data_IF_966857651988
#
_entry.id   IF_966857651988
#
_cell.length_a   1.000
_cell.length_b   1.000
_cell.length_c   1.000
_cell.angle_alpha   90.00
_cell.angle_beta   90.00
_cell.angle_gamma   90.00
#
_symmetry.space_group_name_H-M   'P 1'
#
loop_
_entity.id
_entity.type
_entity.pdbx_description
1 polymer ?
#
# COMPACT_ATOMS: atom_id res chain seq x y z
N UNK A 1 -8.02 25.53 4.38
CA UNK A 1 -9.73 25.64 4.97
C UNK A 1 -10.19 24.43 5.65
N UNK A 2 -10.06 23.42 3.76
CA UNK A 2 -10.84 22.02 4.39
C UNK A 2 -10.02 21.17 4.87
N UNK A 3 -8.68 21.13 5.54
CA UNK A 3 -8.02 20.42 6.34
C UNK A 3 -8.83 20.69 8.16
N UNK A 4 -9.19 22.22 8.19
CA UNK A 4 -9.41 22.07 10.13
C UNK A 4 -10.99 21.99 10.00
N UNK A 5 -11.61 22.00 8.96
CA UNK A 5 -13.46 21.75 8.78
C UNK A 5 -13.28 20.22 8.76
N UNK A 6 -12.43 19.55 7.93
CA UNK A 6 -12.66 17.73 7.81
C UNK A 6 -12.70 17.36 9.31
N UNK A 7 -11.50 17.84 10.10
CA UNK A 7 -11.24 17.16 11.40
C UNK A 7 -11.38 17.71 12.87
N UNK A 8 -12.50 18.86 12.41
CA UNK A 8 -13.57 19.82 13.76
C UNK A 8 -12.45 20.53 14.17
N UNK A 9 -11.51 20.58 13.70
CA UNK A 9 -10.80 21.69 14.10
C UNK A 9 -11.05 23.63 13.57
N UNK A 10 -10.90 24.41 15.07
CA UNK A 10 -11.18 26.02 14.89
C UNK A 10 -10.13 26.49 13.71
N UNK A 11 -10.53 27.51 13.14
CA UNK A 11 -9.37 28.08 11.85
C UNK A 11 -8.30 28.56 12.93
N UNK A 12 -8.77 29.10 13.88
CA UNK A 12 -7.68 29.96 14.35
C UNK A 12 -6.66 28.77 15.17
N UNK A 13 -7.45 28.04 16.01
CA UNK A 13 -6.72 27.27 15.93
C UNK A 13 -5.39 26.13 15.19
N UNK A 14 -6.18 26.00 14.15
CA UNK A 14 -5.47 25.47 13.31
C UNK A 14 -4.31 26.12 12.43
N UNK A 15 -4.40 27.38 12.45
CA UNK A 15 -3.85 28.32 11.96
C UNK A 15 -2.15 28.60 13.44
N UNK A 16 -2.74 28.17 14.37
CA UNK A 16 -1.76 28.72 15.49
C UNK A 16 -0.60 27.36 15.26
N UNK A 17 -1.46 25.74 15.27
CA UNK A 17 -1.11 24.66 14.68
C UNK A 17 0.19 24.68 13.54
N UNK A 18 -0.11 25.48 12.72
CA UNK A 18 0.75 25.66 11.56
C UNK A 18 1.91 26.26 11.93
N UNK A 19 2.06 27.23 12.82
CA UNK A 19 3.20 27.72 13.55
C UNK A 19 4.13 27.29 14.49
N UNK A 20 3.64 26.33 14.39
CA UNK A 20 4.24 25.06 15.54
C UNK A 20 3.54 25.67 17.30
N UNK A 21 2.76 25.69 17.57
CA UNK A 21 2.18 26.57 18.38
C UNK A 21 1.21 25.22 18.94
N UNK A 22 1.40 24.02 19.78
CA UNK A 22 1.08 23.00 20.07
C UNK A 22 0.45 23.26 21.04
N UNK A 23 1.05 23.27 22.62
CA UNK A 23 0.46 23.95 23.26
C UNK A 23 -1.10 23.95 24.43
N UNK A 24 -1.99 23.27 24.46
CA UNK A 24 -3.56 23.47 25.72
C UNK A 24 -3.83 24.17 24.18
N UNK A 25 -3.81 24.41 22.69
CA UNK A 25 -4.29 24.24 21.57
C UNK A 25 -5.68 23.43 21.25
N UNK A 26 -5.27 22.06 21.55
CA UNK A 26 -6.61 21.19 21.24
C UNK A 26 -6.40 19.88 22.53
N UNK A 27 -6.93 19.30 23.00
CA UNK A 27 -7.37 18.40 24.08
C UNK A 27 -6.48 17.41 23.89
N UNK A 28 -5.62 16.04 24.40
CA UNK A 28 -5.08 14.94 24.39
C UNK A 28 -5.83 14.15 23.22
N UNK A 29 -7.34 14.30 23.40
CA UNK A 29 -8.11 13.33 23.55
C UNK A 29 -8.23 13.11 21.83
N UNK A 30 -8.65 14.90 21.65
CA UNK A 30 -8.75 15.19 20.10
C UNK A 30 -7.13 15.00 19.34
N UNK A 31 -5.93 14.63 19.92
CA UNK A 31 -4.67 14.88 19.73
C UNK A 31 -4.63 13.35 18.97
N UNK A 32 -4.96 12.20 19.89
CA UNK A 32 -4.99 11.01 19.85
C UNK A 32 -5.83 10.62 18.66
N UNK A 33 -7.14 11.27 18.78
CA UNK A 33 -8.09 10.89 17.53
C UNK A 33 -7.13 11.14 15.98
N UNK A 34 -7.10 12.76 16.10
CA UNK A 34 -6.25 13.34 14.68
C UNK A 34 -4.77 12.04 14.39
N UNK A 35 -4.18 11.64 15.50
CA UNK A 35 -3.53 10.37 15.28
C UNK A 35 -3.57 9.51 14.52
N UNK A 36 -4.57 9.06 15.64
CA UNK A 36 -5.20 7.91 14.64
C UNK A 36 -5.65 7.73 12.76
N UNK A 37 -6.58 8.75 12.69
CA UNK A 37 -7.11 9.10 11.86
C UNK A 37 -5.97 9.53 10.54
N UNK A 38 -4.82 10.01 10.92
CA UNK A 38 -3.82 10.56 9.94
C UNK A 38 -2.97 9.47 9.81
N UNK A 39 -3.13 8.74 11.04
CA UNK A 39 -2.19 7.65 10.73
C UNK A 39 -0.33 7.68 11.11
N UNK A 40 -0.51 8.50 11.91
CA UNK A 40 0.79 8.47 12.74
C UNK A 40 0.78 8.19 13.91
N UNK A 41 2.21 7.06 13.91
CA UNK A 41 2.39 6.44 14.99
C UNK A 41 4.26 6.83 15.51
N UNK A 42 4.02 7.33 16.57
CA UNK A 42 5.91 7.56 17.57
C UNK A 42 6.40 6.52 17.53
N UNK A 43 5.74 4.87 17.60
CA UNK A 43 6.77 4.01 17.87
C UNK A 43 7.38 3.40 16.49
N UNK A 44 6.78 4.14 15.15
CA UNK A 44 7.29 3.67 14.18
C UNK A 44 8.74 4.04 14.16
N UNK A 45 9.65 3.05 13.68
CA UNK A 45 10.94 3.35 13.11
C UNK A 45 11.02 4.08 12.12
N UNK A 46 11.06 5.13 11.86
CA UNK A 46 11.49 5.63 10.58
C UNK A 46 12.59 5.31 9.87
N UNK A 47 12.56 4.94 8.55
CA UNK A 47 13.49 4.25 7.47
C UNK A 47 12.83 5.37 6.54
N UNK A 48 14.23 5.40 5.99
CA UNK A 48 14.28 6.73 4.60
C UNK A 48 14.73 5.51 3.27
N UNK A 49 13.96 6.23 2.39
CA UNK A 49 13.16 5.82 1.29
C UNK A 49 15.08 4.83 0.45
N UNK A 50 14.74 4.18 0.31
CA UNK A 50 16.07 3.16 -1.00
C UNK A 50 15.17 2.70 -2.34
N UNK A 51 16.14 3.42 -3.31
CA UNK A 51 15.50 3.00 -4.45
C UNK A 51 16.33 1.47 -5.06
N UNK A 52 14.85 0.81 -4.66
CA UNK A 52 15.52 -0.82 -4.85
C UNK A 52 14.29 -1.28 -6.35
N UNK A 53 15.16 -1.90 -6.44
CA UNK A 53 14.31 -2.68 -8.14
C UNK A 53 12.76 -2.77 -7.52
N UNK A 54 12.25 -3.25 -6.64
CA UNK A 54 10.97 -3.61 -5.83
C UNK A 54 10.20 -2.27 -6.26
N UNK A 55 11.14 -1.21 -5.29
CA UNK A 55 10.29 0.18 -5.31
C UNK A 55 10.15 1.01 -6.84
N UNK A 56 11.48 0.63 -7.47
CA UNK A 56 11.49 1.29 -9.12
C UNK A 56 10.58 0.73 -10.17
N UNK A 57 10.22 -0.47 -9.86
CA UNK A 57 9.08 -1.69 -10.56
C UNK A 57 7.44 -0.84 -9.96
N UNK A 58 7.42 -1.05 -8.35
CA UNK A 58 6.22 -0.40 -8.30
C UNK A 58 5.82 1.30 -8.56
N UNK A 59 6.87 1.77 -8.55
CA UNK A 59 6.68 3.71 -9.17
C UNK A 59 6.73 3.58 -10.74
N UNK A 60 7.33 2.27 -11.30
CA UNK A 60 6.66 3.07 -12.95
C UNK A 60 5.69 2.52 -13.53
N UNK A 61 5.12 1.28 -12.14
CA UNK A 61 4.13 0.73 -12.39
C UNK A 61 2.63 1.52 -12.37
N UNK A 62 2.69 2.21 -11.42
CA UNK A 62 2.19 3.17 -10.38
C UNK A 62 2.13 4.13 -11.22
N UNK A 63 2.84 5.16 -11.97
CA UNK A 63 3.12 6.20 -12.57
C UNK A 63 2.41 5.77 -13.87
N UNK A 64 2.38 4.50 -14.28
CA UNK A 64 2.22 4.52 -15.81
C UNK A 64 0.70 4.57 -15.77
N UNK A 65 0.37 4.05 -14.48
CA UNK A 65 -1.56 2.96 -14.43
C UNK A 65 -2.04 4.61 -14.26
N UNK A 66 -1.35 5.95 -13.52
CA UNK A 66 -1.74 7.20 -13.01
C UNK A 66 -1.90 7.81 -14.24
N UNK A 67 -1.08 8.38 -15.15
CA UNK A 67 -0.99 8.80 -16.17
C UNK A 67 -2.39 8.01 -17.55
N UNK A 68 -1.99 6.74 -17.78
CA UNK A 68 -3.09 6.42 -18.81
C UNK A 68 -4.38 6.07 -18.14
N UNK A 69 -4.66 6.30 -16.98
CA UNK A 69 -6.17 5.10 -16.58
C UNK A 69 -5.87 4.22 -16.69
N UNK A 70 -5.19 3.16 -16.43
CA UNK A 70 -5.17 2.06 -16.46
C UNK A 70 -4.50 1.49 -15.19
N UNK A 71 -4.48 0.05 -15.21
CA UNK A 71 -4.76 -0.91 -14.35
C UNK A 71 -3.42 -1.94 -14.16
N UNK A 72 -2.96 -2.49 -13.20
CA UNK A 72 -2.20 -3.38 -12.95
C UNK A 72 -1.87 -3.83 -11.68
N UNK A 73 -1.47 -5.27 -11.74
CA UNK A 73 -0.97 -6.07 -10.84
C UNK A 73 0.54 -6.01 -10.52
N UNK A 74 0.65 -6.50 -9.40
CA UNK A 74 2.22 -6.72 -8.56
C UNK A 74 1.63 -7.94 -7.87
N UNK A 75 2.52 -8.72 -7.69
CA UNK A 75 2.01 -10.72 -7.56
C UNK A 75 3.35 -10.96 -6.82
N UNK A 76 4.14 -10.91 -5.94
CA UNK A 76 5.29 -11.38 -5.54
C UNK A 76 5.63 -11.46 -3.76
N UNK A 77 6.69 -11.92 -3.66
CA UNK A 77 7.04 -12.30 -2.09
C UNK A 77 6.78 -11.53 -1.07
N UNK A 78 6.55 -12.06 0.10
CA UNK A 78 6.22 -11.12 1.15
C UNK A 78 8.12 -10.41 1.68
N UNK A 79 7.72 -9.31 2.53
CA UNK A 79 9.02 -8.78 3.04
C UNK A 79 9.98 -8.45 2.48
N UNK A 80 10.00 -7.84 0.76
CA UNK A 80 10.37 -7.05 -0.16
C UNK A 80 9.89 -6.01 -0.43
N UNK A 81 9.48 -4.84 0.63
CA UNK A 81 9.28 -3.64 0.68
C UNK A 81 8.09 -3.01 0.03
N UNK A 82 6.99 -3.70 -0.61
CA UNK A 82 6.10 -3.73 -1.24
C UNK A 82 4.70 -2.42 -0.47
N UNK A 83 4.49 -2.62 0.67
CA UNK A 83 4.14 -1.70 1.21
C UNK A 83 4.46 -0.76 1.87
N UNK A 84 5.54 -0.64 1.94
CA UNK A 84 6.70 0.71 2.55
C UNK A 84 6.34 1.13 0.78
N UNK A 85 6.96 0.86 -0.06
CA UNK A 85 7.02 1.65 -1.56
C UNK A 85 4.88 2.26 -1.59
N UNK A 86 4.26 1.52 -1.53
CA UNK A 86 2.83 1.79 -1.57
C UNK A 86 2.57 3.09 -0.78
N UNK A 87 2.88 3.16 0.62
CA UNK A 87 2.66 4.18 1.42
C UNK A 87 3.72 5.34 1.16
N UNK A 88 4.62 5.13 0.80
CA UNK A 88 5.90 6.62 0.52
C UNK A 88 5.00 7.11 -1.35
N UNK A 89 4.56 6.12 -1.64
CA UNK A 89 4.09 6.74 -2.77
C UNK A 89 2.76 7.27 -3.03
N UNK A 90 1.84 7.45 -1.96
CA UNK A 90 0.66 7.56 -2.00
C UNK A 90 0.36 9.04 -0.89
N UNK A 91 2.14 9.28 -0.22
CA UNK A 91 2.44 10.34 0.40
C UNK A 91 3.22 11.35 -0.83
N UNK A 92 3.79 11.02 -1.83
CA UNK A 92 4.69 11.54 -2.49
C UNK A 92 3.96 11.99 -4.10
N UNK A 93 3.31 11.14 -4.30
CA UNK A 93 2.39 11.16 -5.90
C UNK A 93 1.42 12.08 -5.30
N UNK A 94 0.40 13.60 -6.13
CA UNK A 94 -0.62 13.80 -5.75
C UNK A 94 -1.90 12.54 -6.48
N UNK A 95 -2.99 12.86 -5.51
CA UNK A 95 -3.86 12.75 -5.97
C UNK A 95 -3.53 10.85 -6.32
N UNK A 96 -2.64 10.32 -4.91
CA UNK A 96 -2.00 8.94 -5.29
C UNK A 96 -3.25 8.56 -3.43
N UNK A 97 -3.73 7.26 -3.89
CA UNK A 97 -4.90 7.21 -2.80
C UNK A 97 -4.15 5.38 -2.37
N UNK A 98 -4.19 5.01 -0.83
CA UNK A 98 -4.02 3.51 -0.23
C UNK A 98 -4.88 3.13 0.40
N UNK A 99 -5.00 2.01 0.23
CA UNK A 99 -6.19 0.80 0.91
C UNK A 99 -5.08 -0.12 1.14
N UNK A 100 -5.40 -0.53 2.16
CA UNK A 100 -4.42 -1.65 3.14
C UNK A 100 -6.20 -3.06 3.15
N UNK A 101 -5.94 -4.09 2.37
CA UNK A 101 -7.50 -4.55 1.92
C UNK A 101 -7.31 -5.43 3.37
N UNK A 102 -6.00 -5.88 3.91
CA UNK A 102 -6.02 -6.34 5.23
C UNK A 102 -7.23 -6.53 6.29
N UNK A 103 -6.97 -4.81 6.27
CA UNK A 103 -8.01 -3.84 7.51
C UNK A 103 -9.22 -4.31 6.79
N UNK A 104 -9.76 -4.12 5.92
CA UNK A 104 -11.26 -3.55 5.03
C UNK A 104 -11.52 -5.25 4.43
N UNK A 105 -11.86 -6.38 4.65
CA UNK A 105 -11.72 -7.29 3.53
C UNK A 105 -13.35 -7.58 3.04
N UNK A 106 -14.31 -7.01 3.86
CA UNK A 106 -15.38 -7.08 3.41
C UNK A 106 -16.03 -6.16 2.77
N UNK A 107 -16.62 -6.24 1.96
CA UNK A 107 -17.31 -5.19 0.98
C UNK A 107 -17.91 -3.82 1.54
N UNK A 108 -18.49 -3.75 2.88
CA UNK A 108 -18.97 -2.37 3.66
C UNK A 108 -17.89 -1.86 4.20
N UNK A 109 -16.92 -2.62 4.60
CA UNK A 109 -15.54 -2.02 5.41
C UNK A 109 -14.49 -1.30 4.12
N UNK A 110 -14.70 -2.11 2.81
CA UNK A 110 -13.65 -1.79 1.76
C UNK A 110 -14.13 -0.54 1.50
N UNK A 111 -15.53 -0.63 1.18
CA UNK A 111 -16.40 0.71 0.35
C UNK A 111 -15.95 2.33 1.19
N UNK A 112 -16.15 1.82 2.76
CA UNK A 112 -15.90 3.08 3.63
C UNK A 112 -14.19 3.27 3.91
N UNK A 113 -13.77 2.15 3.40
CA UNK A 113 -12.50 2.78 3.79
C UNK A 113 -11.42 3.17 2.45
N UNK A 114 -12.15 3.19 0.98
CA UNK A 114 -11.69 3.71 -0.50
C UNK A 114 -12.48 4.77 -0.08
N UNK A 115 -13.85 5.44 0.28
CA UNK A 115 -14.18 6.55 0.09
C UNK A 115 -13.51 7.46 1.68
N UNK A 116 -12.84 6.66 2.43
CA UNK A 116 -12.06 7.93 3.31
C UNK A 116 -10.59 8.32 2.70
N UNK A 117 -10.36 7.04 1.91
CA UNK A 117 -8.48 7.59 1.28
C UNK A 117 -8.78 8.59 0.42
N UNK A 118 -10.12 8.79 -0.36
CA UNK A 118 -9.93 9.49 -1.51
C UNK A 118 -11.16 10.52 -1.46
N UNK A 119 -11.17 10.80 0.23
CA UNK A 119 -11.94 12.39 0.92
C UNK A 119 -13.14 12.40 0.40
N UNK A 120 -14.05 10.74 0.41
CA UNK A 120 -15.15 10.98 -0.09
C UNK A 120 -16.37 11.74 1.33
N UNK A 121 -17.45 11.26 1.58
CA UNK A 121 -18.47 11.68 2.22
C UNK A 121 -18.71 9.73 2.62
N UNK A 122 -18.93 9.77 4.10
CA UNK A 122 -19.21 8.49 4.46
C UNK A 122 -20.34 8.05 5.47
N UNK A 123 -21.57 9.34 5.15
CA UNK A 123 -22.78 9.46 5.78
C UNK A 123 -23.49 8.91 4.48
N UNK A 124 -24.62 8.45 4.79
CA UNK A 124 -25.99 8.30 4.00
C UNK A 124 -25.94 6.68 3.78
N UNK A 125 -26.46 5.99 2.59
CA UNK A 125 -26.35 4.81 2.52
C UNK A 125 -25.26 4.07 1.66
N UNK A 126 -25.22 2.63 1.51
CA UNK A 126 -23.66 1.98 0.85
C UNK A 126 -23.97 3.11 -0.62
N UNK A 127 -24.93 3.31 -1.53
CA UNK A 127 -25.08 3.71 -2.86
C UNK A 127 -24.84 5.18 -2.49
N UNK A 128 -25.19 5.77 -1.59
CA UNK A 128 -24.79 7.51 -1.55
C UNK A 128 -22.69 7.13 -1.38
N UNK A 129 -22.26 6.31 -0.98
CA UNK A 129 -21.22 6.38 -0.83
C UNK A 129 -20.58 6.05 -1.75
N UNK A 130 -20.70 4.77 -2.69
CA UNK A 130 -20.47 4.37 -3.62
C UNK A 130 -20.63 5.36 -5.02
N UNK A 131 -21.58 6.17 -4.71
CA UNK A 131 -21.61 7.42 -5.58
C UNK A 131 -20.55 8.47 -5.86
N UNK A 132 -20.55 9.01 -4.70
CA UNK A 132 -19.81 10.18 -3.81
C UNK A 132 -18.20 9.56 -4.59
N UNK A 133 -18.11 8.45 -3.84
CA UNK A 133 -16.21 7.95 -4.54
C UNK A 133 -16.28 7.71 -5.46
N UNK A 134 -17.56 7.30 -6.54
CA UNK A 134 -16.88 7.76 -8.26
C UNK A 134 -16.89 9.21 -8.74
N UNK A 135 -17.74 9.87 -8.17
CA UNK A 135 -17.47 11.02 -8.33
C UNK A 135 -16.38 11.97 -8.22
N UNK A 136 -15.72 11.57 -7.14
CA UNK A 136 -14.37 12.10 -6.35
C UNK A 136 -13.63 11.61 -7.48
N UNK A 137 -13.18 10.43 -7.42
CA UNK A 137 -12.55 9.80 -8.61
C UNK A 137 -12.43 9.99 -10.34
N UNK A 138 -13.16 10.61 -10.43
CA UNK A 138 -13.71 11.32 -12.12
C UNK A 138 -13.23 12.40 -12.23
N UNK A 139 -13.59 13.58 -11.18
CA UNK A 139 -13.17 14.59 -11.05
C UNK A 139 -11.54 15.27 -10.62
N UNK A 140 -10.83 14.55 -10.01
CA UNK A 140 -9.83 14.53 -10.07
C UNK A 140 -8.52 14.16 -10.95
N UNK A 141 -7.79 15.32 -11.07
CA UNK A 141 -6.83 15.16 -12.32
C UNK A 141 -5.82 13.89 -11.91
N UNK A 142 -6.23 12.78 -13.04
CA UNK A 142 -5.38 11.85 -12.93
C UNK A 142 -5.05 11.06 -11.21
N UNK A 143 -6.15 10.34 -10.72
CA UNK A 143 -6.23 10.06 -9.70
C UNK A 143 -5.63 8.48 -9.50
N UNK A 144 -4.98 7.74 -8.89
CA UNK A 144 -4.67 6.32 -8.61
C UNK A 144 -4.99 5.73 -7.46
N UNK A 145 -5.44 4.90 -7.45
CA UNK A 145 -5.77 3.53 -6.43
C UNK A 145 -4.33 2.74 -6.15
N UNK A 146 -3.64 2.34 -4.92
CA UNK A 146 -3.36 1.47 -4.42
C UNK A 146 -4.05 0.59 -4.05
N UNK A 147 -4.12 -0.52 -3.92
CA UNK A 147 -4.69 -1.67 -2.77
C UNK A 147 -3.46 -2.80 -2.45
N UNK A 148 -3.02 -2.60 -1.46
CA UNK A 148 -2.10 -3.57 -1.08
C UNK A 148 -3.10 -4.55 -0.28
N UNK A 149 -2.00 -6.02 -0.07
CA UNK A 149 -2.89 -6.77 0.40
C UNK A 149 -4.18 -7.51 -0.67
N UNK A 150 -4.37 -7.29 -1.56
CA UNK A 150 -5.45 -7.74 -2.64
C UNK A 150 -5.99 -9.18 -2.68
N UNK A 151 -4.67 -9.53 -1.97
CA UNK A 151 -5.03 -11.07 -1.61
C UNK A 151 -6.49 -11.10 -0.30
N UNK A 152 -6.29 -10.44 0.14
CA UNK A 152 -6.85 -10.51 1.22
C UNK A 152 -9.00 -10.15 1.08
N UNK A 153 -9.06 -9.75 -0.16
CA UNK A 153 -10.46 -8.50 -0.28
C UNK A 153 -11.35 -10.20 -0.47
N UNK A 154 -12.50 -10.08 0.02
CA UNK A 154 -13.53 -11.14 -0.13
C UNK A 154 -13.82 -11.01 -1.23
N UNK A 155 -14.97 -11.67 -2.04
CA UNK A 155 -15.08 -11.83 -3.46
C UNK A 155 -16.55 -11.16 -4.00
N UNK A 156 -16.82 -10.25 -2.88
CA UNK A 156 -18.04 -9.12 -3.21
C UNK A 156 -17.18 -7.88 -3.08
N UNK A 157 -16.21 -7.74 -2.21
CA UNK A 157 -15.05 -6.55 -2.84
C UNK A 157 -14.16 -6.12 -3.82
N UNK A 158 -14.45 -7.76 -4.11
CA UNK A 158 -13.54 -7.60 -5.58
C UNK A 158 -14.58 -7.42 -7.02
N UNK A 159 -15.97 -8.02 -6.69
CA UNK A 159 -17.01 -7.38 -7.60
C UNK A 159 -17.28 -5.84 -7.37
N UNK A 160 -17.41 -5.53 -5.99
CA UNK A 160 -17.40 -4.00 -5.80
C UNK A 160 -16.08 -3.28 -6.66
N UNK A 161 -14.78 -3.71 -5.98
CA UNK A 161 -13.54 -2.78 -7.12
C UNK A 161 -13.88 -3.00 -8.75
N UNK A 162 -14.18 -4.47 -9.13
CA UNK A 162 -15.18 -4.53 -10.63
C UNK A 162 -16.04 -3.02 -11.08
N UNK A 163 -16.97 -2.88 -9.76
CA UNK A 163 -17.80 -2.00 -10.67
C UNK A 163 -17.17 -0.20 -10.50
N UNK A 164 -16.50 -0.24 -9.33
CA UNK A 164 -15.04 1.21 -9.62
C UNK A 164 -14.86 1.58 -10.69
N UNK A 165 -14.28 0.29 -11.17
CA UNK A 165 -12.94 -0.13 -12.07
C UNK A 165 -14.01 0.92 -13.57
N UNK A 166 -15.55 -0.14 -13.61
CA UNK A 166 -16.20 0.24 -15.00
C UNK A 166 -16.70 1.46 -14.54
N UNK A 167 -16.85 2.47 -13.61
CA UNK A 167 -16.73 3.09 -13.48
C UNK A 167 -15.82 4.78 -13.70
N UNK A 168 -14.88 4.41 -13.77
CA UNK A 168 -14.07 5.03 -13.70
C UNK A 168 -13.09 4.92 -14.78
N UNK A 169 -12.93 4.02 -15.58
CA UNK A 169 -12.45 3.84 -16.61
C UNK A 169 -12.03 4.85 -17.44
N UNK A 170 -10.81 4.91 -17.94
CA UNK A 170 -9.70 5.84 -18.61
C UNK A 170 -9.36 7.00 -17.66
N UNK A 171 -10.09 7.26 -16.58
CA UNK A 171 -9.91 8.23 -15.33
C UNK A 171 -9.33 8.20 -14.26
N UNK A 172 -9.20 7.26 -13.74
CA UNK A 172 -8.43 6.41 -12.41
C UNK A 172 -7.43 5.16 -12.82
N UNK A 173 -6.43 5.23 -11.96
CA UNK A 173 -5.30 4.32 -12.28
C UNK A 173 -5.87 3.34 -11.06
N UNK A 174 -5.68 2.42 -11.31
CA UNK A 174 -6.24 1.16 -10.28
C UNK A 174 -4.58 0.21 -10.29
N UNK A 175 -4.21 0.11 -9.41
CA UNK A 175 -2.92 -0.88 -8.53
C UNK A 175 -3.35 -1.79 -7.87
N UNK A 176 -3.27 -2.90 -8.11
CA UNK A 176 -3.14 -4.03 -6.83
C UNK A 176 -2.04 -4.37 -6.59
N UNK A 177 -1.43 -4.87 -5.59
CA UNK A 177 -0.42 -5.84 -4.19
C UNK A 177 -1.15 -6.95 -3.85
N UNK A 178 -0.25 -8.27 -3.86
CA UNK A 178 0.05 -8.82 -2.73
C UNK A 178 1.04 -10.08 -3.03
N UNK A 179 0.98 -10.76 -2.34
CA UNK A 179 1.56 -12.25 -2.56
C UNK A 179 0.77 -13.76 -2.54
N UNK A 180 1.24 -14.49 -1.97
CA UNK A 180 0.37 -16.16 -2.75
C UNK A 180 -1.28 -16.03 -2.64
N UNK A 181 -1.96 -15.14 -1.54
CA UNK A 181 -3.00 -14.94 -1.30
C UNK A 181 -3.81 -14.43 -2.60
N UNK A 182 -3.10 -13.49 -3.30
CA UNK A 182 -3.37 -13.23 -4.15
C UNK A 182 -2.96 -13.62 -5.38
N UNK A 183 -2.21 -14.80 -5.90
CA UNK A 183 -1.55 -15.82 -7.29
C UNK A 183 -2.68 -16.51 -6.73
N UNK A 184 -2.65 -17.07 -5.55
CA UNK A 184 -3.95 -18.28 -5.58
C UNK A 184 -5.43 -18.20 -6.14
N UNK A 185 -5.95 -16.72 -5.73
CA UNK A 185 -7.23 -16.44 -6.69
C UNK A 185 -7.30 -16.13 -7.87
N UNK A 186 -5.69 -15.61 -8.40
CA UNK A 186 -5.60 -15.75 -9.96
C UNK A 186 -6.21 -16.56 -10.32
N UNK A 187 -5.15 -17.84 -9.61
CA UNK A 187 -5.23 -19.23 -10.17
C UNK A 187 -6.46 -20.17 -10.07
N UNK A 188 -7.42 -19.85 -9.34
CA UNK A 188 -8.58 -20.37 -8.81
C UNK A 188 -9.91 -20.00 -10.00
N UNK A 189 -9.46 -19.74 -10.84
CA UNK A 189 -10.57 -19.18 -12.32
C UNK A 189 -10.69 -20.36 -12.84
N UNK A 190 -10.84 -21.75 -12.70
CA UNK A 190 -11.27 -22.65 -13.49
C UNK A 190 -11.61 -23.80 -12.82
N UNK A 191 -12.86 -22.69 -12.19
CA UNK A 191 -13.96 -23.74 -11.26
C UNK A 191 -15.21 -23.91 -12.06
N UNK A 192 -16.06 -24.46 -11.93
CA UNK A 192 -17.32 -24.87 -12.37
C UNK A 192 -18.31 -24.44 -11.49
N UNK A 193 -18.16 -22.76 -11.17
CA UNK A 193 -18.74 -22.33 -10.04
C UNK A 193 -19.57 -21.01 -11.03
N UNK A 194 -20.82 -21.32 -10.65
CA UNK A 194 -22.23 -20.44 -10.72
C UNK A 194 -21.48 -18.56 -10.52
N UNK A 195 -20.56 -18.79 -10.25
CA UNK A 195 -20.17 -17.12 -10.03
C UNK A 195 -18.94 -16.90 -10.69
N UNK A 196 -19.49 -15.80 -11.23
CA UNK A 196 -18.49 -14.61 -12.20
C UNK A 196 -16.90 -15.23 -12.08
N UNK A 197 -16.28 -15.61 -12.95
CA UNK A 197 -14.72 -16.14 -12.72
C UNK A 197 -13.98 -15.34 -12.05
N UNK A 198 -12.71 -15.43 -10.90
CA UNK A 198 -12.03 -14.75 -10.91
C UNK A 198 -11.06 -13.89 -12.14
N UNK A 199 -10.89 -14.72 -12.83
CA UNK A 199 -10.61 -14.51 -14.34
C UNK A 199 -10.95 -13.50 -15.05
N UNK A 200 -12.21 -13.13 -15.39
CA UNK A 200 -12.91 -12.05 -15.65
C UNK A 200 -12.79 -10.72 -14.98
N UNK A 201 -12.93 -11.05 -13.48
CA UNK A 201 -12.79 -10.08 -12.90
C UNK A 201 -11.41 -8.98 -12.86
N UNK A 202 -10.27 -10.19 -12.78
CA UNK A 202 -9.00 -9.66 -12.92
C UNK A 202 -8.34 -9.58 -14.46
N UNK A 203 -9.03 -9.75 -15.42
CA UNK A 203 -8.80 -9.26 -16.97
C UNK A 203 -8.63 -7.70 -16.90
N UNK A 204 -9.64 -6.84 -15.84
CA UNK A 204 -9.49 -5.50 -16.05
C UNK A 204 -8.16 -4.95 -15.64
N UNK A 205 -7.20 -5.95 -14.92
CA UNK A 205 -6.11 -5.31 -14.36
C UNK A 205 -4.85 -6.71 -15.35
N UNK A 206 -4.93 -6.26 -16.18
CA UNK A 206 -4.02 -7.25 -17.03
C UNK A 206 -4.10 -8.49 -16.97
N UNK A 207 -3.55 -8.88 -18.13
CA UNK A 207 -3.85 -10.72 -18.40
C UNK A 207 -2.76 -11.18 -17.77
N UNK A 208 -1.34 -10.36 -17.10
CA UNK A 208 -0.74 -10.86 -16.33
C UNK A 208 -0.05 -9.90 -14.94
N UNK A 209 0.76 -10.60 -14.23
CA UNK A 209 0.90 -9.65 -12.93
C UNK A 209 2.58 -9.22 -13.01
N UNK A 210 3.30 -8.27 -12.91
CA UNK A 210 4.57 -8.14 -12.73
C UNK A 210 4.82 -8.72 -11.63
N UNK A 211 6.31 -9.37 -11.40
CA UNK A 211 7.17 -9.56 -10.27
C UNK A 211 8.41 -9.27 -10.30
N UNK A 212 9.43 -9.24 -9.27
CA UNK A 212 10.39 -8.72 -9.37
C UNK A 212 11.80 -10.28 -8.49
N UNK A 213 11.23 -10.93 -7.89
CA UNK A 213 11.88 -11.73 -7.19
C UNK A 213 12.13 -13.00 -7.98
N UNK A 214 13.78 -13.40 -8.56
CA UNK A 214 14.32 -13.88 -9.50
C UNK A 214 13.41 -15.62 -9.16
N UNK A 215 13.22 -16.49 -10.01
CA UNK A 215 12.38 -17.89 -9.95
C UNK A 215 13.80 -18.89 -9.61
N UNK A 216 14.58 -18.72 -10.02
CA UNK A 216 16.14 -18.94 -9.72
C UNK A 216 17.06 -18.85 -8.74
N UNK A 217 17.56 -20.10 -8.14
CA UNK A 217 17.66 -19.94 -6.54
C UNK A 217 19.04 -19.44 -6.44
N UNK A 218 20.05 -19.11 -7.36
CA UNK A 218 21.38 -18.36 -7.05
C UNK A 218 21.00 -17.02 -7.58
N UNK A 219 20.22 -16.16 -8.40
CA UNK A 219 19.98 -15.10 -9.19
C UNK A 219 18.85 -14.64 -7.65
N UNK A 220 18.06 -15.40 -7.34
CA UNK A 220 16.96 -14.98 -5.64
C UNK A 220 18.15 -14.44 -4.70
N UNK A 221 19.20 -15.38 -4.24
CA UNK A 221 19.34 -14.84 -2.70
C UNK A 221 20.91 -13.29 -3.86
N UNK A 222 21.20 -13.19 -4.84
CA UNK A 222 21.74 -12.41 -5.56
C UNK A 222 20.74 -10.73 -4.67
N UNK A 223 19.44 -10.81 -5.33
CA UNK A 223 18.62 -10.42 -5.64
C UNK A 223 18.16 -9.50 -3.94
N UNK A 224 18.28 -10.94 -3.23
CA UNK A 224 18.22 -10.77 -2.01
C UNK A 224 19.00 -10.05 -0.94
N UNK A 225 20.59 -10.24 -1.34
CA UNK A 225 21.55 -9.99 -0.95
C UNK A 225 21.46 -8.23 -1.18
N UNK A 226 21.11 -7.65 -2.84
CA UNK A 226 21.04 -6.36 -2.92
C UNK A 226 20.00 -5.48 -2.46
N UNK A 227 19.12 -6.22 -2.10
CA UNK A 227 17.64 -5.32 -1.65
C UNK A 227 17.84 -5.29 -0.09
N UNK A 228 18.34 -6.11 0.77
CA UNK A 228 18.80 -6.00 1.81
C UNK A 228 19.89 -4.56 1.98
N UNK A 229 21.22 -4.98 1.30
CA UNK A 229 22.13 -4.05 1.26
C UNK A 229 21.44 -2.55 0.88
N UNK A 230 21.05 -2.34 -0.11
CA UNK A 230 20.50 -1.19 -0.62
C UNK A 230 19.39 -0.30 -0.01
N UNK A 231 18.62 -1.12 1.45
CA UNK A 231 18.05 -0.55 2.35
C UNK A 231 18.50 -0.18 3.03
N UNK A 232 20.02 -0.83 3.91
CA UNK A 232 20.51 -0.81 4.74
C UNK A 232 21.27 0.59 4.68
N UNK A 233 22.09 0.31 3.43
CA UNK A 233 22.90 1.71 3.39
C UNK A 233 22.11 2.66 3.07
N UNK A 234 21.09 3.35 2.79
CA UNK A 234 20.52 4.60 3.01
C UNK A 234 20.10 4.77 4.81
N UNK A 235 20.06 3.36 5.26
CA UNK A 235 19.56 3.65 7.08
C UNK A 235 20.79 3.62 8.44
N UNK A 236 21.91 3.30 8.12
CA UNK A 236 22.99 2.38 8.82
C UNK A 236 23.71 2.40 8.49
N UNK A 237 24.81 3.59 9.11
CA UNK A 237 26.03 4.33 8.74
C UNK A 237 27.15 3.45 8.68
N UNK A 238 26.73 2.23 9.57
CA UNK A 238 28.18 1.13 10.12
C UNK A 238 28.27 0.24 9.00
N UNK A 239 29.10 -0.21 7.98
CA UNK A 239 28.89 -0.88 6.43
C UNK A 239 29.62 -2.07 7.10
N UNK A 240 30.19 -2.54 8.50
CA UNK A 240 30.67 -3.94 9.20
C UNK A 240 29.16 -4.28 9.67
N UNK A 241 28.22 -3.61 10.55
CA UNK A 241 26.96 -4.21 10.84
C UNK A 241 26.02 -4.72 9.45
N UNK A 242 26.22 -3.99 8.33
CA UNK A 242 25.17 -3.98 6.61
C UNK A 242 25.71 -5.98 7.08
N UNK A 243 27.03 -5.74 6.50
CA UNK A 243 27.72 -6.89 5.83
C UNK A 243 27.32 -8.10 6.64
N UNK A 244 27.36 -8.22 8.01
CA UNK A 244 26.77 -9.12 9.28
C UNK A 244 25.41 -9.46 9.07
N UNK A 245 24.63 -8.20 8.71
CA UNK A 245 23.01 -8.54 8.83
C UNK A 245 22.61 -9.11 7.54
N UNK A 246 23.32 -8.79 6.57
CA UNK A 246 23.26 -9.34 4.70
C UNK A 246 23.54 -11.13 5.07
N UNK A 247 24.54 -11.01 5.65
CA UNK A 247 25.09 -12.82 5.79
C UNK A 247 24.00 -13.53 6.80
N UNK A 248 23.87 -13.16 8.19
CA UNK A 248 22.62 -13.65 8.63
C UNK A 248 21.32 -13.53 7.64
N UNK A 249 20.99 -12.52 7.42
CA UNK A 249 20.01 -13.18 6.37
C UNK A 249 19.65 -14.34 5.71
N UNK A 250 20.90 -14.21 4.62
CA UNK A 250 21.05 -15.46 3.82
C UNK A 250 21.55 -16.97 4.45
N UNK A 251 21.97 -16.85 5.38
CA UNK A 251 22.52 -18.55 5.97
C UNK A 251 21.20 -19.13 6.28
N UNK A 252 21.38 -20.62 5.87
CA UNK A 252 20.39 -21.28 4.90
C UNK A 252 20.10 -22.23 6.46
N UNK A 253 20.57 -22.20 7.32
CA UNK A 253 20.19 -22.92 8.67
C UNK A 253 19.39 -23.51 9.00
N UNK A 254 18.09 -23.37 8.48
CA UNK A 254 16.97 -23.43 8.71
C UNK A 254 15.73 -23.51 7.35
N UNK A 255 15.05 -24.61 7.26
CA UNK A 255 14.19 -24.50 5.99
C UNK A 255 13.10 -23.59 6.43
N UNK A 256 13.06 -22.90 6.90
CA UNK A 256 12.00 -22.01 7.08
C UNK A 256 12.81 -20.31 7.42
N UNK A 257 13.43 -20.21 7.14
CA UNK A 257 14.37 -18.56 7.12
C UNK A 257 13.80 -17.43 6.47
N UNK A 258 12.56 -17.09 6.85
CA UNK A 258 12.43 -15.92 6.06
C UNK A 258 13.54 -14.82 5.70
N UNK A 259 13.76 -14.75 4.26
CA UNK A 259 14.87 -13.59 3.89
C UNK A 259 14.64 -12.47 3.62
N UNK A 260 14.08 -11.68 4.06
CA UNK A 260 13.24 -10.83 3.32
C UNK A 260 13.81 -9.24 4.56
N UNK A 261 13.14 -8.19 4.46
CA UNK A 261 13.69 -7.04 5.05
C UNK A 261 13.18 -6.90 6.44
N UNK A 262 11.74 -7.81 6.85
CA UNK A 262 11.76 -7.98 8.06
C UNK A 262 12.57 -8.75 9.14
N UNK A 263 13.15 -9.78 8.56
CA UNK A 263 14.15 -10.32 9.18
C UNK A 263 15.42 -9.44 9.20
N UNK A 264 16.04 -8.59 8.07
CA UNK A 264 17.14 -7.50 8.24
C UNK A 264 16.45 -6.83 9.31
N UNK A 265 15.48 -5.88 9.63
CA UNK A 265 14.90 -5.07 10.04
C UNK A 265 14.91 -5.55 12.04
N UNK A 266 14.67 -6.50 12.11
CA UNK A 266 14.96 -7.71 13.48
C UNK A 266 16.06 -7.63 13.91
N UNK A 267 17.12 -8.37 12.78
CA UNK A 267 18.65 -8.55 13.48
C UNK A 267 19.12 -6.85 13.43
N UNK A 268 18.79 -6.14 12.48
CA UNK A 268 19.02 -4.64 13.13
C UNK A 268 18.97 -4.16 14.34
N UNK A 269 17.91 -4.05 15.10
CA UNK A 269 17.72 -4.54 16.06
C UNK A 269 18.22 -4.50 17.24
N UNK A 270 18.37 -6.13 16.76
CA UNK A 270 19.18 -7.14 17.84
C UNK A 270 20.47 -6.85 18.09
N UNK A 271 21.33 -6.11 16.76
CA UNK A 271 22.68 -5.65 16.88
C UNK A 271 23.08 -4.61 17.48
N UNK A 272 22.09 -3.55 16.92
CA UNK A 272 22.38 -2.08 17.77
C UNK A 272 22.04 -2.06 19.42
N UNK A 273 21.44 -2.81 19.91
CA UNK A 273 21.24 -2.86 21.71
C UNK A 273 22.88 -3.70 21.94
#
# INVERSE_FOLDING_TARGET
ANFAKKYGINKTVYSSLKKGETEKKISPAKWLELGRVLGVSLNERKWNMARTDVFNMIEDDVVFCKEFGKSMMFVDECAIGKTYSARYLSRTLKNCFYVDASQCRQERAFIKELARSVGAELEGTLEDIKASTKYILNILPRPIVIIDEAGCLSYSSLQLLHEFWNGTQDTCGWYMMGADGLRTKLQKGKGKSKKQSYKELFSRFSSKYNHVVPYNPSERLDFYRKLIRDVLSVNVANRSLIDRIVTRCLATDSQEAETGLRRAESLLILMEE
#
